data_IF_819794609914
#
_entry.id   IF_819794609914
#
_cell.length_a   1.000
_cell.length_b   1.000
_cell.length_c   1.000
_cell.angle_alpha   90.00
_cell.angle_beta   90.00
_cell.angle_gamma   90.00
#
_symmetry.space_group_name_H-M   'P 1'
#
loop_
_entity.id
_entity.type
_entity.pdbx_description
1 polymer ?
#
# COMPACT_ATOMS: atom_id res chain seq x y z
N UNK A 1 29.37 33.01 21.65
CA UNK A 1 27.87 33.44 20.75
C UNK A 1 27.94 31.38 20.44
N UNK A 2 26.63 31.59 21.61
CA UNK A 2 26.11 30.51 21.15
C UNK A 2 24.84 30.18 20.06
N UNK A 3 25.49 29.40 18.86
CA UNK A 3 25.00 29.52 17.39
C UNK A 3 23.47 29.21 18.38
N UNK A 4 22.75 29.36 17.78
CA UNK A 4 20.91 28.97 17.90
C UNK A 4 21.37 27.82 16.83
N UNK A 5 21.61 26.60 16.99
CA UNK A 5 21.61 25.19 15.96
C UNK A 5 19.64 24.97 16.02
N UNK A 6 19.50 25.61 15.00
CA UNK A 6 17.87 25.56 14.60
C UNK A 6 17.71 24.30 14.86
N UNK A 7 16.67 23.21 15.18
CA UNK A 7 16.84 22.06 14.86
C UNK A 7 16.68 21.45 13.58
N UNK A 8 16.80 20.68 12.93
CA UNK A 8 16.84 20.16 11.84
C UNK A 8 15.62 19.51 12.01
N UNK A 9 14.37 19.87 11.01
CA UNK A 9 13.42 19.17 10.56
C UNK A 9 13.40 17.74 9.84
N UNK A 10 13.47 16.70 9.83
CA UNK A 10 13.55 15.54 9.24
C UNK A 10 12.59 15.63 7.69
N UNK A 11 13.09 15.60 6.13
CA UNK A 11 12.09 15.37 5.34
C UNK A 11 11.96 14.03 6.02
N UNK A 12 10.29 13.52 5.56
CA UNK A 12 9.55 12.45 4.92
C UNK A 12 9.69 12.30 3.72
N UNK A 13 9.92 11.27 3.33
CA UNK A 13 9.41 10.79 2.09
C UNK A 13 8.42 9.66 2.12
N UNK A 14 7.55 9.31 1.27
CA UNK A 14 6.45 8.14 1.26
C UNK A 14 6.55 8.03 0.09
N UNK A 15 6.61 6.90 -0.14
CA UNK A 15 6.53 6.33 -1.69
C UNK A 15 5.18 5.13 -1.46
N UNK A 16 3.95 5.87 -2.39
CA UNK A 16 2.67 5.08 -2.32
C UNK A 16 2.57 5.28 -3.87
N UNK A 17 1.16 4.52 -4.02
CA UNK A 17 0.08 3.98 -4.97
C UNK A 17 -0.56 4.99 -5.18
N UNK A 18 -0.98 5.34 -6.44
CA UNK A 18 -2.21 6.44 -6.06
C UNK A 18 -3.67 5.80 -5.30
N UNK A 19 -3.68 4.83 -5.29
CA UNK A 19 -5.10 4.36 -3.93
C UNK A 19 -4.46 4.68 -2.52
N UNK A 20 -3.07 4.45 -2.67
CA UNK A 20 -2.83 4.16 -0.90
C UNK A 20 -2.55 5.45 -0.33
N UNK A 21 -2.81 6.44 -1.18
CA UNK A 21 -1.98 7.73 -0.77
C UNK A 21 -1.98 8.64 0.76
N UNK A 22 -3.16 7.81 1.54
CA UNK A 22 -3.76 7.84 2.83
C UNK A 22 -3.01 7.18 3.82
N UNK A 23 -2.29 6.31 3.91
CA UNK A 23 -1.98 5.19 5.20
C UNK A 23 -0.48 6.32 4.96
N UNK A 24 -0.68 7.30 6.09
CA UNK A 24 0.27 8.22 6.42
C UNK A 24 1.69 7.83 7.68
N UNK A 25 0.99 6.32 7.68
CA UNK A 25 2.02 5.45 8.84
C UNK A 25 3.02 4.12 8.38
N UNK A 26 2.72 3.99 6.54
CA UNK A 26 3.62 2.84 6.10
C UNK A 26 4.35 3.44 5.33
N UNK A 27 5.41 2.98 5.09
CA UNK A 27 6.43 3.22 3.48
C UNK A 27 6.96 4.97 4.11
N UNK A 28 7.03 5.49 4.94
CA UNK A 28 7.62 6.65 5.51
C UNK A 28 9.41 6.51 5.62
N UNK A 29 9.81 7.14 4.51
CA UNK A 29 11.29 7.20 4.79
C UNK A 29 11.53 8.36 4.94
N UNK A 30 12.74 8.55 6.38
CA UNK A 30 13.62 9.76 6.63
C UNK A 30 14.84 10.08 6.23
N UNK A 31 14.61 11.37 5.46
CA UNK A 31 16.09 11.95 5.25
C UNK A 31 17.22 12.46 5.76
N UNK A 32 17.73 12.07 5.94
CA UNK A 32 19.12 12.25 7.00
C UNK A 32 19.92 13.40 6.42
N UNK A 33 19.93 14.13 6.51
CA UNK A 33 21.63 15.21 6.28
C UNK A 33 22.97 14.76 6.35
N UNK A 34 23.73 14.41 5.39
CA UNK A 34 25.14 13.76 5.06
C UNK A 34 24.92 12.36 4.72
N UNK A 35 23.46 11.85 4.39
CA UNK A 35 23.21 10.42 4.10
C UNK A 35 22.80 10.72 2.35
N UNK A 36 23.37 9.65 1.83
CA UNK A 36 22.54 9.36 0.42
C UNK A 36 21.96 8.31 0.94
N UNK A 37 20.37 8.26 0.76
CA UNK A 37 19.62 7.05 0.86
C UNK A 37 18.74 6.86 -0.62
N UNK A 38 19.36 5.01 -0.12
CA UNK A 38 18.94 4.50 -1.32
C UNK A 38 18.03 3.96 -0.93
N UNK A 39 16.69 3.75 -1.87
CA UNK A 39 15.24 3.29 -1.96
C UNK A 39 14.86 2.48 -2.74
N UNK A 40 14.98 1.09 -2.20
CA UNK A 40 14.60 0.42 -3.12
C UNK A 40 13.66 -0.16 -3.25
N UNK A 41 12.74 0.07 -4.33
CA UNK A 41 11.00 -0.19 -4.23
C UNK A 41 10.50 -1.50 -5.17
N UNK A 42 10.20 -2.74 -3.81
CA UNK A 42 10.01 -3.79 -4.80
C UNK A 42 8.17 -4.18 -5.02
N UNK A 43 7.41 -4.39 -6.07
CA UNK A 43 6.46 -4.21 -6.74
C UNK A 43 5.95 -5.95 -5.60
N UNK A 44 5.38 -5.75 -4.95
CA UNK A 44 4.22 -7.53 -4.76
C UNK A 44 2.34 -7.00 -5.38
N UNK A 45 2.23 -7.60 -5.98
CA UNK A 45 1.30 -7.99 -7.06
C UNK A 45 0.32 -9.04 -6.18
N UNK A 46 -0.36 -9.08 -5.63
CA UNK A 46 -1.81 -10.22 -5.95
C UNK A 46 -2.74 -9.82 -7.11
N UNK A 47 -3.02 -10.94 -7.29
CA UNK A 47 -4.20 -11.24 -8.73
C UNK A 47 -5.09 -12.12 -8.14
N UNK A 48 -6.25 -12.40 -9.08
CA UNK A 48 -7.07 -13.53 -9.06
C UNK A 48 -7.59 -14.28 -10.28
N UNK A 49 -7.91 -15.55 -10.20
CA UNK A 49 -8.42 -15.98 -11.57
C UNK A 49 -9.76 -15.58 -11.52
N UNK A 50 -9.76 -15.64 -12.94
CA UNK A 50 -11.37 -14.83 -13.35
C UNK A 50 -12.46 -15.81 -13.06
N UNK A 51 -12.08 -17.19 -12.90
CA UNK A 51 -13.02 -18.13 -12.14
C UNK A 51 -13.44 -18.05 -10.62
N UNK A 52 -12.74 -17.96 -10.15
CA UNK A 52 -12.74 -17.21 -8.68
C UNK A 52 -12.99 -15.82 -8.23
N UNK A 53 -13.08 -15.04 -9.41
CA UNK A 53 -13.79 -13.63 -9.46
C UNK A 53 -15.08 -13.75 -9.45
N UNK A 54 -15.78 -14.67 -10.07
CA UNK A 54 -17.71 -15.33 -10.31
C UNK A 54 -17.50 -15.01 -9.13
N UNK A 55 -17.76 -15.70 -7.71
CA UNK A 55 -17.59 -15.96 -6.76
C UNK A 55 -18.26 -14.37 -6.24
N UNK A 56 -19.19 -15.07 -4.69
CA UNK A 56 -19.92 -13.55 -4.42
C UNK A 56 -18.59 -13.37 -3.03
N UNK A 57 -18.82 -12.18 -2.97
CA UNK A 57 -17.80 -11.54 -1.70
C UNK A 57 -17.52 -12.17 -0.42
N UNK A 58 -18.65 -12.86 -0.30
CA UNK A 58 -18.84 -13.91 1.43
C UNK A 58 -17.68 -15.27 0.86
N UNK A 59 -17.51 -15.75 -0.06
CA UNK A 59 -17.02 -16.96 -0.55
C UNK A 59 -15.50 -16.30 -0.64
N UNK A 60 -15.25 -15.32 -1.85
CA UNK A 60 -14.49 -15.16 -1.80
C UNK A 60 -13.53 -14.20 -0.49
N UNK A 61 -14.01 -13.87 0.44
CA UNK A 61 -13.53 -13.03 1.27
C UNK A 61 -12.79 -11.73 1.10
N UNK A 62 -12.76 -11.06 0.16
CA UNK A 62 -12.15 -9.59 -0.24
C UNK A 62 -12.96 -9.14 -1.44
N UNK A 63 -12.22 -8.10 -2.06
CA UNK A 63 -13.47 -6.68 -2.39
C UNK A 63 -12.47 -6.95 -3.58
N UNK A 64 -13.56 -6.65 -4.96
CA UNK A 64 -12.85 -6.10 -6.24
C UNK A 64 -13.07 -4.47 -6.02
N UNK A 65 -12.24 -4.06 -7.03
CA UNK A 65 -11.64 -2.30 -6.72
C UNK A 65 -13.33 -1.47 -7.45
N UNK A 66 -14.35 -2.49 -8.13
CA UNK A 66 -15.59 -1.78 -8.67
C UNK A 66 -16.36 -1.87 -7.89
N UNK A 67 -16.09 -2.86 -6.65
CA UNK A 67 -17.80 -3.07 -5.04
C UNK A 67 -17.32 -1.98 -4.42
N UNK A 68 -17.95 -0.78 -4.65
CA UNK A 68 -17.76 0.43 -4.04
C UNK A 68 -18.92 0.80 -3.50
N UNK A 69 -19.76 -0.32 -3.37
CA UNK A 69 -21.15 0.81 -2.79
C UNK A 69 -21.57 1.10 -1.43
N UNK A 70 -20.28 0.34 -0.52
CA UNK A 70 -20.52 1.26 0.82
C UNK A 70 -19.64 2.16 1.24
N UNK A 71 -19.03 2.77 -0.16
CA UNK A 71 -17.75 3.62 -0.23
C UNK A 71 -18.47 5.57 -0.12
N UNK A 72 -18.06 6.54 -0.02
CA UNK A 72 -19.04 7.68 -0.07
C UNK A 72 -17.12 8.28 -0.43
N UNK A 73 -16.66 8.39 -0.24
CA UNK A 73 -14.96 9.16 -0.48
C UNK A 73 -14.43 8.95 -1.14
N UNK A 74 -14.45 7.45 -1.74
CA UNK A 74 -13.80 6.73 -2.70
C UNK A 74 -14.20 6.08 -3.80
N UNK A 75 -13.81 6.41 -4.83
CA UNK A 75 -14.04 5.97 -5.97
C UNK A 75 -14.05 4.51 -5.98
N UNK A 76 -13.35 3.94 -5.97
CA UNK A 76 -12.55 2.02 -6.28
C UNK A 76 -12.46 1.79 -4.83
N UNK A 77 -12.60 0.86 -4.42
CA UNK A 77 -12.65 0.12 -3.69
C UNK A 77 -10.67 -0.34 -3.25
N UNK A 78 -10.52 0.03 -2.37
CA UNK A 78 -9.60 -0.64 -1.52
C UNK A 78 -9.41 -0.77 -0.13
N UNK A 79 -8.52 -1.91 0.42
CA UNK A 79 -8.91 -2.19 2.40
C UNK A 79 -8.46 -0.92 2.99
N UNK A 80 -7.13 0.02 2.53
CA UNK A 80 -6.66 1.11 3.21
C UNK A 80 -7.99 1.95 3.18
N UNK A 81 -8.14 2.00 1.91
CA UNK A 81 -9.48 2.69 1.61
C UNK A 81 -10.48 3.07 2.43
N UNK A 82 -11.20 1.94 2.60
CA UNK A 82 -12.17 1.17 3.60
C UNK A 82 -12.15 1.55 5.23
N UNK A 83 -10.45 1.07 5.41
CA UNK A 83 -10.14 1.38 7.15
C UNK A 83 -10.09 3.10 7.04
N UNK A 84 -9.92 3.95 6.02
CA UNK A 84 -9.55 5.59 6.25
C UNK A 84 -10.96 5.66 6.42
N UNK A 85 -11.89 5.54 5.15
CA UNK A 85 -13.32 6.07 5.23
C UNK A 85 -14.13 5.92 6.35
N UNK A 86 -14.11 4.49 6.86
CA UNK A 86 -14.63 4.03 8.27
C UNK A 86 -14.33 5.09 9.26
N UNK A 87 -12.89 5.22 9.26
CA UNK A 87 -12.48 6.82 10.78
C UNK A 87 -12.70 7.73 10.40
N UNK A 88 -13.10 8.04 8.73
CA UNK A 88 -13.24 9.77 8.58
C UNK A 88 -14.66 9.64 8.77
N UNK A 89 -15.87 8.51 8.53
CA UNK A 89 -16.83 8.84 8.96
C UNK A 89 -17.34 8.95 10.38
N UNK A 90 -16.36 8.71 10.92
CA UNK A 90 -16.52 8.68 12.86
C UNK A 90 -16.20 10.29 12.94
N UNK A 91 -14.63 10.25 12.18
CA UNK A 91 -14.25 12.03 12.62
C UNK A 91 -15.35 12.93 12.43
N UNK A 92 -16.13 13.20 10.78
CA UNK A 92 -17.36 13.57 10.55
C UNK A 92 -18.42 14.19 11.31
N UNK A 93 -18.28 12.52 12.54
CA UNK A 93 -19.55 12.55 13.24
C UNK A 93 -19.11 13.78 14.66
N UNK A 94 -17.95 13.47 15.00
CA UNK A 94 -17.44 14.02 16.05
C UNK A 94 -16.63 15.31 15.81
N UNK A 95 -15.76 15.21 14.81
CA UNK A 95 -15.11 16.88 14.72
C UNK A 95 -15.90 18.06 13.46
N UNK A 96 -16.83 17.23 13.17
CA UNK A 96 -17.74 18.30 12.06
C UNK A 96 -16.82 18.73 10.98
N UNK A 97 -15.92 18.50 10.73
CA UNK A 97 -15.34 19.03 9.45
C UNK A 97 -14.20 17.43 8.83
N UNK A 98 -14.00 17.62 7.43
CA UNK A 98 -12.81 16.95 6.81
C UNK A 98 -11.63 17.12 6.64
N UNK A 99 -10.65 17.20 6.69
CA UNK A 99 -9.16 17.35 6.55
C UNK A 99 -9.01 17.50 5.11
N UNK A 100 -8.08 18.80 4.66
CA UNK A 100 -7.78 19.14 3.61
C UNK A 100 -7.53 17.88 2.69
N UNK A 101 -6.52 17.31 3.35
CA UNK A 101 -5.97 16.26 2.48
C UNK A 101 -6.97 15.00 1.48
N UNK A 102 -7.97 15.57 1.92
CA UNK A 102 -8.79 14.04 1.37
C UNK A 102 -9.47 14.81 0.02
N UNK A 103 -9.99 13.79 -0.32
CA UNK A 103 -10.80 14.36 -1.84
C UNK A 103 -12.07 14.85 -1.33
N UNK A 104 -12.83 16.47 -1.07
CA UNK A 104 -13.64 16.74 -1.08
C UNK A 104 -14.19 17.02 -2.37
N UNK A 105 -15.03 15.90 -2.33
CA UNK A 105 -15.59 15.42 -3.77
C UNK A 105 -17.36 15.54 -3.06
N UNK A 106 -17.63 16.43 -1.52
CA UNK A 106 -18.57 16.41 -0.99
C UNK A 106 -18.57 18.25 -0.31
N UNK A 107 -19.50 18.67 -0.85
CA UNK A 107 -20.23 20.06 -0.45
C UNK A 107 -20.41 20.00 0.71
N UNK A 108 -20.55 19.07 1.52
CA UNK A 108 -21.61 18.66 2.90
C UNK A 108 -20.85 18.74 3.75
N UNK A 109 -19.40 18.95 3.73
CA UNK A 109 -18.30 18.89 4.95
C UNK A 109 -17.23 20.34 4.79
N UNK A 110 -17.46 21.22 6.25
CA UNK A 110 -16.32 22.53 5.94
C UNK A 110 -15.19 21.51 6.18
N UNK A 111 -14.31 22.07 5.20
CA UNK A 111 -12.99 21.98 5.66
C UNK A 111 -12.40 22.18 6.72
N UNK A 112 -11.69 21.29 7.79
CA UNK A 112 -11.24 21.34 9.41
C UNK A 112 -10.40 22.52 9.16
N UNK A 113 -10.06 23.73 10.44
CA UNK A 113 -9.23 24.42 11.04
C UNK A 113 -8.06 23.49 11.17
N UNK A 114 -7.46 24.71 12.54
CA UNK A 114 -6.19 24.04 12.82
C UNK A 114 -6.50 23.15 13.87
N UNK A 115 -8.38 23.77 14.70
CA UNK A 115 -8.28 23.08 15.87
C UNK A 115 -9.38 21.38 15.63
N UNK A 116 -9.81 21.51 14.00
CA UNK A 116 -10.66 20.53 13.80
C UNK A 116 -9.87 19.12 13.04
N UNK A 117 -8.61 19.92 12.30
CA UNK A 117 -7.41 18.88 12.11
C UNK A 117 -6.35 18.14 13.27
N UNK A 118 -6.61 18.92 14.94
CA UNK A 118 -5.80 18.20 16.07
C UNK A 118 -7.27 16.99 16.46
N UNK A 119 -8.25 17.49 16.19
CA UNK A 119 -9.46 16.50 16.57
C UNK A 119 -9.45 15.11 15.77
N UNK A 120 -9.06 15.28 14.40
CA UNK A 120 -9.20 14.12 13.70
C UNK A 120 -8.40 13.31 13.77
N UNK A 121 -6.92 13.87 13.84
CA UNK A 121 -5.72 12.80 14.14
C UNK A 121 -5.67 12.49 15.30
N UNK A 122 -6.83 13.05 16.86
CA UNK A 122 -6.64 12.05 17.51
C UNK A 122 -7.39 11.09 17.38
N UNK A 123 -8.55 11.34 16.70
CA UNK A 123 -9.51 9.90 16.30
C UNK A 123 -8.65 8.94 15.27
N UNK A 124 -7.80 9.29 14.15
CA UNK A 124 -7.00 8.50 13.81
C UNK A 124 -5.96 7.66 14.35
N UNK A 125 -5.98 8.08 15.26
CA UNK A 125 -4.50 7.93 16.00
C UNK A 125 -4.75 7.02 17.01
N UNK A 126 -6.32 7.19 17.32
CA UNK A 126 -6.73 6.15 18.37
C UNK A 126 -6.78 4.39 17.79
N UNK A 127 -6.14 3.65 18.48
CA UNK A 127 -5.72 2.40 18.16
C UNK A 127 -6.91 1.35 18.37
N UNK A 128 -7.37 1.69 19.03
CA UNK A 128 -9.48 0.72 19.43
C UNK A 128 -10.18 1.60 18.19
N UNK A 129 -10.45 2.72 17.82
CA UNK A 129 -11.14 2.70 16.45
C UNK A 129 -10.49 2.22 15.30
N UNK A 130 -9.15 2.73 14.91
CA UNK A 130 -8.52 1.91 14.07
C UNK A 130 -8.81 0.37 13.88
N UNK A 131 -8.54 -0.11 14.83
CA UNK A 131 -8.66 -1.86 15.21
C UNK A 131 -9.89 -1.94 14.62
N UNK A 132 -11.17 -1.61 15.03
CA UNK A 132 -12.74 -1.64 14.70
C UNK A 132 -12.82 -1.53 13.23
N UNK A 133 -12.43 -0.99 12.85
CA UNK A 133 -12.47 -0.30 10.91
C UNK A 133 -11.78 -1.03 9.94
N UNK A 134 -10.29 -1.42 10.78
CA UNK A 134 -10.16 -2.53 9.93
C UNK A 134 -10.32 -3.87 9.90
N UNK A 135 -10.77 -4.82 11.06
CA UNK A 135 -11.73 -5.49 11.31
C UNK A 135 -13.25 -5.85 10.45
N UNK A 136 -13.44 -4.35 9.76
CA UNK A 136 -14.48 -4.26 9.17
C UNK A 136 -14.67 -4.42 7.69
N UNK A 137 -13.12 -3.89 7.05
CA UNK A 137 -12.72 -3.51 5.84
C UNK A 137 -12.02 -5.20 5.50
N UNK A 138 -12.80 -5.65 4.22
CA UNK A 138 -12.50 -7.12 3.59
C UNK A 138 -11.10 -6.75 2.92
N UNK A 139 -10.08 -7.44 2.83
CA UNK A 139 -8.95 -7.26 1.82
C UNK A 139 -9.72 -7.05 0.55
N UNK A 140 -8.48 -6.61 -0.19
CA UNK A 140 -8.21 -6.17 -1.82
C UNK A 140 -8.21 -7.77 -2.53
N UNK A 141 -9.00 -8.03 -3.43
CA UNK A 141 -8.74 -9.65 -4.22
C UNK A 141 -8.17 -8.95 -5.01
N UNK A 142 -7.74 -7.81 -5.57
CA UNK A 142 -6.44 -7.88 -6.45
C UNK A 142 -5.84 -6.33 -5.84
N UNK A 143 -4.69 -6.15 -6.18
CA UNK A 143 -3.93 -5.35 -5.59
C UNK A 143 -2.64 -5.26 -5.88
N UNK A 144 -1.95 -4.11 -5.91
CA UNK A 144 -0.31 -3.70 -6.36
C UNK A 144 -0.04 -3.28 -4.67
N UNK A 145 1.31 -3.83 -4.66
CA UNK A 145 1.77 -3.07 -3.33
C UNK A 145 2.73 -2.69 -3.12
N UNK A 146 3.78 -1.56 -2.70
CA UNK A 146 4.93 -1.49 -2.68
C UNK A 146 5.87 -1.71 -1.42
N UNK A 147 6.47 -2.36 -1.18
CA UNK A 147 8.10 -2.34 -0.33
C UNK A 147 8.77 -1.88 -0.71
N UNK A 148 9.37 -0.79 0.18
CA UNK A 148 10.71 0.49 0.07
C UNK A 148 11.57 -0.22 1.47
N UNK A 149 12.68 -0.23 1.47
CA UNK A 149 13.36 -1.14 1.71
C UNK A 149 14.76 0.05 1.55
N UNK A 150 14.78 1.03 2.77
CA UNK A 150 15.69 2.24 2.36
C UNK A 150 17.28 1.14 3.09
N UNK A 151 18.42 1.88 2.68
CA UNK A 151 19.34 1.73 3.03
C UNK A 151 20.16 2.87 3.12
N UNK A 152 21.03 3.18 4.46
CA UNK A 152 21.71 4.61 4.57
C UNK A 152 23.16 4.30 4.79
N UNK A 153 23.58 5.15 3.47
CA UNK A 153 25.25 5.78 3.23
C UNK A 153 25.72 7.18 3.59
N UNK A 154 26.54 6.74 4.15
CA UNK A 154 26.94 8.61 4.79
C UNK A 154 27.73 9.17 3.38
N UNK A 155 27.35 10.28 2.76
CA UNK A 155 27.77 11.04 1.83
C UNK A 155 29.33 11.21 1.84
N UNK A 156 30.39 10.88 0.94
CA UNK A 156 31.82 11.57 0.87
C UNK A 156 31.27 12.67 0.23
N UNK A 157 32.09 13.82 0.98
CA UNK A 157 31.42 15.16 1.11
C UNK A 157 33.33 15.67 -0.35
N UNK A 158 34.04 14.90 -0.03
CA UNK A 158 35.21 15.48 -0.80
C UNK A 158 34.81 15.03 -2.38
N UNK A 159 34.20 14.03 -2.29
CA UNK A 159 33.45 13.76 -3.72
C UNK A 159 32.34 13.86 -4.30
N UNK A 160 31.56 14.36 -3.42
CA UNK A 160 30.62 15.18 -3.75
C UNK A 160 30.65 16.51 -4.09
N UNK A 161 31.56 16.83 -3.43
CA UNK A 161 32.05 18.67 -3.48
C UNK A 161 32.76 18.88 -5.10
N UNK A 162 33.64 17.58 -5.39
CA UNK A 162 34.37 17.78 -6.39
C UNK A 162 33.68 17.52 -8.04
N UNK A 163 32.33 17.36 -7.82
CA UNK A 163 31.70 17.17 -8.73
C UNK A 163 31.16 18.60 -9.43
N UNK A 164 31.48 18.47 -11.21
CA UNK A 164 30.89 20.02 -11.59
C UNK A 164 29.45 20.01 -11.37
N UNK A 165 28.69 19.29 -11.35
CA UNK A 165 27.18 19.66 -11.58
C UNK A 165 26.44 20.01 -10.10
N UNK A 166 27.24 19.15 -9.15
CA UNK A 166 27.19 19.83 -7.39
C UNK A 166 27.72 21.55 -7.27
N UNK A 167 28.69 21.58 -8.20
CA UNK A 167 29.48 23.52 -8.02
C UNK A 167 28.20 23.98 -8.45
N UNK A 168 27.58 23.29 -9.76
CA UNK A 168 26.29 24.29 -10.31
C UNK A 168 25.25 24.46 -9.65
N UNK A 169 24.85 23.69 -9.24
CA UNK A 169 23.72 23.70 -8.13
C UNK A 169 24.02 24.59 -6.72
N UNK A 170 24.83 23.85 -6.11
CA UNK A 170 25.50 24.86 -5.01
C UNK A 170 25.68 26.74 -5.44
N UNK A 171 26.28 26.90 -6.36
CA UNK A 171 26.25 28.47 -6.58
C UNK A 171 24.68 28.96 -7.07
N UNK A 172 23.98 27.92 -7.63
CA UNK A 172 22.68 28.43 -8.49
C UNK A 172 21.53 28.33 -7.21
N UNK A 173 21.66 27.74 -6.09
CA UNK A 173 20.65 27.83 -4.58
C UNK A 173 21.29 28.63 -3.98
N UNK A 174 22.99 28.97 -3.97
CA UNK A 174 23.38 30.26 -2.80
C UNK A 174 22.80 31.21 -3.50
N UNK A 175 22.82 31.56 -4.56
CA UNK A 175 22.25 32.76 -5.63
C UNK A 175 20.92 33.09 -4.82
N UNK A 176 20.03 32.43 -4.76
CA UNK A 176 18.35 32.13 -4.48
C UNK A 176 18.06 32.32 -3.09
N UNK A 177 18.76 31.93 -2.24
CA UNK A 177 18.80 31.81 -0.66
C UNK A 177 19.77 32.83 -0.34
N UNK A 178 20.08 33.87 -0.34
CA UNK A 178 21.56 34.77 -0.53
C UNK A 178 20.49 35.63 1.05
N UNK A 179 19.79 35.69 1.36
CA UNK A 179 19.33 36.66 2.65
C UNK A 179 19.00 35.76 3.58
N UNK A 180 18.81 34.02 3.77
CA UNK A 180 18.08 33.21 4.54
C UNK A 180 19.47 32.22 5.21
N UNK A 181 20.46 32.28 4.44
CA UNK A 181 21.65 31.77 4.63
C UNK A 181 22.43 32.97 5.06
N UNK A 182 22.96 32.75 6.63
CA UNK A 182 24.55 33.32 7.43
C UNK A 182 25.42 33.33 7.34
N UNK A 183 25.60 32.97 5.30
CA UNK A 183 26.68 32.49 4.73
C UNK A 183 27.49 33.96 4.70
N UNK A 184 27.89 34.23 5.70
CA UNK A 184 28.89 35.68 5.27
C UNK A 184 29.21 36.19 3.86
N UNK A 185 29.71 37.42 3.50
CA UNK A 185 29.86 38.20 2.59
C UNK A 185 31.10 37.52 2.04
N UNK A 186 31.72 36.86 2.51
CA UNK A 186 33.10 36.54 2.10
C UNK A 186 33.65 35.57 1.09
N UNK A 187 32.70 34.65 1.09
CA UNK A 187 33.41 33.30 0.10
C UNK A 187 32.86 33.39 -1.11
N UNK A 188 31.94 34.32 -1.50
CA UNK A 188 31.40 34.32 -2.78
C UNK A 188 32.53 34.94 -3.79
N UNK A 189 32.89 36.00 -3.37
CA UNK A 189 34.42 36.74 -4.39
C UNK A 189 35.64 36.04 -4.49
N UNK A 190 35.23 35.05 -3.62
CA UNK A 190 36.78 34.44 -3.85
C UNK A 190 36.19 32.89 -4.35
N UNK A 191 35.85 32.62 -4.20
CA UNK A 191 35.01 30.99 -5.34
C UNK A 191 35.11 31.58 -6.72
N UNK A 192 35.22 33.23 -6.86
CA UNK A 192 35.87 32.99 -8.54
C UNK A 192 37.31 33.14 -9.09
N UNK A 193 38.09 32.86 -8.06
CA UNK A 193 39.27 32.59 -8.29
C UNK A 193 40.31 31.03 -7.93
N UNK A 194 39.99 30.26 -8.58
CA UNK A 194 39.89 29.00 -8.62
C UNK A 194 41.35 28.49 -8.47
N UNK A 195 42.44 29.67 -8.99
CA UNK A 195 43.59 30.00 -8.99
C UNK A 195 44.68 29.77 -7.80
N UNK A 196 43.58 30.36 -6.70
CA UNK A 196 44.33 30.32 -5.57
C UNK A 196 44.00 29.31 -4.29
N UNK A 197 45.32 28.63 -4.55
CA UNK A 197 45.35 27.28 -3.29
C UNK A 197 44.40 27.39 -1.91
N UNK A 198 44.98 28.71 -1.03
CA UNK A 198 44.34 29.01 -0.05
C UNK A 198 42.53 29.12 -0.32
N UNK A 199 42.27 29.73 -1.43
CA UNK A 199 41.18 30.22 -1.37
C UNK A 199 39.74 28.77 -1.85
N UNK A 200 40.53 27.62 -2.77
CA UNK A 200 40.23 26.46 -2.64
C UNK A 200 39.90 26.09 -1.81
N UNK A 201 40.81 25.73 -0.77
CA UNK A 201 40.91 24.85 0.31
C UNK A 201 39.71 25.51 1.17
N UNK A 202 39.84 26.71 1.59
CA UNK A 202 38.40 26.83 2.43
C UNK A 202 37.28 26.78 1.78
N UNK A 203 37.10 27.07 0.59
CA UNK A 203 35.74 26.74 -0.38
C UNK A 203 35.32 25.39 -0.10
N UNK A 204 36.46 24.48 -0.67
CA UNK A 204 35.91 23.03 -0.02
C UNK A 204 35.55 22.77 1.22
N UNK A 205 36.26 23.39 2.75
CA UNK A 205 35.81 23.17 3.99
C UNK A 205 34.43 23.69 4.02
N UNK A 206 33.97 24.82 3.37
CA UNK A 206 32.74 25.01 3.67
C UNK A 206 31.92 24.05 3.14
N UNK A 207 32.02 23.92 1.86
CA UNK A 207 31.08 22.53 1.15
C UNK A 207 30.81 21.60 1.82
N UNK A 208 32.32 20.91 2.47
CA UNK A 208 32.07 19.85 3.20
C UNK A 208 31.29 19.88 4.45
N UNK A 209 30.98 20.68 5.11
CA UNK A 209 30.00 21.27 6.29
C UNK A 209 28.96 21.48 5.39
N UNK A 210 28.85 22.43 4.63
CA UNK A 210 27.03 22.17 4.24
C UNK A 210 26.82 21.36 4.13
N UNK A 211 27.47 19.84 2.46
CA UNK A 211 27.02 18.88 2.92
C UNK A 211 26.65 17.63 3.82
N UNK A 212 27.45 17.78 4.54
CA UNK A 212 26.88 16.97 5.98
C UNK A 212 25.94 17.52 6.74
N UNK A 213 25.49 18.29 7.31
CA UNK A 213 24.53 19.45 7.90
C UNK A 213 23.33 19.78 7.04
N UNK A 214 23.11 19.93 5.34
CA UNK A 214 21.97 20.50 5.01
C UNK A 214 21.61 19.74 3.78
N UNK A 215 22.63 18.42 3.41
CA UNK A 215 22.51 18.31 1.50
C UNK A 215 21.89 16.34 2.20
N UNK A 216 20.96 15.79 1.63
CA UNK A 216 20.84 14.71 1.94
C UNK A 216 20.58 14.46 -0.16
N UNK A 217 20.85 13.41 -0.33
CA UNK A 217 20.64 12.26 -1.75
C UNK A 217 19.73 11.71 -1.39
N UNK A 218 18.50 11.52 -2.74
CA UNK A 218 18.26 10.41 -2.39
C UNK A 218 17.94 9.74 -3.77
N UNK A 219 17.93 8.32 -3.81
CA UNK A 219 17.98 7.32 -5.21
C UNK A 219 17.04 6.36 -4.66
N UNK A 220 15.96 6.46 -5.96
CA UNK A 220 14.83 5.69 -6.00
C UNK A 220 15.27 4.27 -6.80
N UNK A 221 15.09 3.10 -6.55
CA UNK A 221 15.47 2.09 -7.74
C UNK A 221 14.48 1.23 -7.40
N UNK A 222 14.23 0.99 -8.29
CA UNK A 222 13.09 -0.15 -8.62
C UNK A 222 13.83 -1.34 -9.23
N UNK A 223 13.81 -2.54 -8.90
CA UNK A 223 14.37 -3.79 -9.65
C UNK A 223 13.51 -3.82 -11.07
N UNK A 224 14.32 -4.04 -11.95
CA UNK A 224 13.40 -4.30 -13.50
C UNK A 224 13.46 -5.77 -13.68
N UNK A 225 14.31 -6.97 -13.05
CA UNK A 225 14.01 -7.82 -13.38
C UNK A 225 13.05 -9.09 -13.12
N UNK A 226 12.37 -8.74 -11.48
CA UNK A 226 11.59 -9.40 -11.08
C UNK A 226 10.72 -8.73 -10.38
N UNK A 227 9.09 -9.22 -10.50
CA UNK A 227 7.90 -8.68 -9.67
C UNK A 227 7.49 -10.06 -9.11
N UNK A 228 7.31 -9.43 -7.81
CA UNK A 228 6.79 -11.15 -6.97
C UNK A 228 5.01 -11.12 -7.15
N UNK A 229 4.68 -12.23 -7.72
CA UNK A 229 3.29 -11.60 -8.09
C UNK A 229 2.54 -13.18 -7.57
N UNK A 230 1.64 -13.18 -6.48
CA UNK A 230 0.63 -14.25 -5.84
C UNK A 230 -0.57 -13.91 -6.46
N UNK A 231 -0.70 -15.30 -7.17
CA UNK A 231 -2.46 -15.70 -7.69
C UNK A 231 -3.25 -16.13 -6.74
N UNK A 232 -4.52 -15.60 -6.73
CA UNK A 232 -5.90 -16.31 -5.45
C UNK A 232 -6.32 -17.46 -6.96
N UNK A 233 -6.37 -18.39 -6.82
CA UNK A 233 -6.96 -19.57 -7.08
C UNK A 233 -8.10 -20.06 -5.92
N UNK A 234 -8.76 -21.09 -6.80
CA UNK A 234 -9.63 -21.91 -5.81
C UNK A 234 -8.69 -23.41 -5.39
N UNK A 235 -8.78 -23.22 -4.11
CA UNK A 235 -8.39 -24.91 -3.93
C UNK A 235 -8.88 -25.82 -4.25
N UNK A 236 -9.72 -25.79 -4.57
CA UNK A 236 -10.39 -27.19 -4.90
C UNK A 236 -11.72 -27.10 -5.93
N UNK A 237 -12.05 -27.76 -6.74
CA UNK A 237 -12.28 -27.57 -7.74
C UNK A 237 -13.97 -28.64 -7.40
N UNK A 238 -14.69 -28.16 -8.57
CA UNK A 238 -15.85 -29.43 -8.27
C UNK A 238 -15.31 -30.75 -8.91
N UNK A 239 -14.18 -30.49 -9.93
CA UNK A 239 -14.08 -31.83 -10.80
C UNK A 239 -13.22 -32.27 -9.76
N UNK A 240 -12.26 -31.55 -8.66
CA UNK A 240 -11.14 -32.36 -7.92
C UNK A 240 -11.72 -32.94 -6.84
N UNK A 241 -13.03 -32.47 -6.12
CA UNK A 241 -14.10 -32.80 -4.92
C UNK A 241 -14.54 -34.32 -5.62
N UNK A 242 -15.37 -34.47 -6.76
CA UNK A 242 -15.70 -35.82 -7.43
C UNK A 242 -14.52 -36.38 -7.73
N UNK A 243 -13.26 -36.17 -7.98
CA UNK A 243 -11.96 -36.87 -7.71
C UNK A 243 -11.83 -37.82 -6.83
N UNK A 244 -11.69 -36.73 -6.09
CA UNK A 244 -11.72 -37.82 -4.03
C UNK A 244 -12.71 -38.06 -3.85
N UNK A 245 -14.08 -37.68 -4.16
CA UNK A 245 -14.39 -39.16 -3.41
C UNK A 245 -15.11 -39.67 -4.36
N UNK A 246 -14.94 -39.97 -5.78
CA UNK A 246 -14.45 -41.46 -6.76
C UNK A 246 -13.27 -41.97 -6.06
N UNK A 247 -12.31 -41.54 -5.99
CA UNK A 247 -11.02 -42.21 -5.30
C UNK A 247 -11.39 -42.84 -4.43
N UNK A 248 -12.02 -41.92 -3.28
CA UNK A 248 -11.91 -42.59 -1.61
C UNK A 248 -12.74 -43.73 -1.76
N UNK A 249 -14.21 -43.80 -2.43
CA UNK A 249 -14.78 -44.53 -2.30
C UNK A 249 -14.21 -46.14 -3.60
N UNK A 250 -13.79 -45.45 -4.46
CA UNK A 250 -13.24 -46.85 -5.09
C UNK A 250 -11.96 -47.53 -4.07
N UNK A 251 -11.39 -47.02 -3.34
CA UNK A 251 -10.19 -47.28 -2.67
C UNK A 251 -10.90 -48.34 -1.32
N UNK A 252 -12.13 -47.84 -0.77
CA UNK A 252 -12.32 -48.21 0.24
C UNK A 252 -13.74 -49.06 0.21
N UNK A 253 -14.38 -49.47 -0.69
CA UNK A 253 -15.64 -49.49 -1.10
C UNK A 253 -15.81 -50.59 -2.24
N UNK A 254 -14.50 -50.62 -3.14
CA UNK A 254 -14.54 -51.03 -4.61
C UNK A 254 -15.48 -50.28 -5.38
N UNK A 255 -15.86 -49.84 -5.11
CA UNK A 255 -17.21 -48.79 -5.76
C UNK A 255 -16.93 -47.66 -6.97
N UNK A 256 -17.32 -47.99 -8.06
CA UNK A 256 -17.21 -46.59 -9.09
C UNK A 256 -18.14 -45.73 -8.54
N UNK A 257 -17.91 -44.21 -9.30
CA UNK A 257 -19.55 -43.49 -9.05
C UNK A 257 -20.51 -43.91 -9.77
N UNK A 258 -20.13 -45.14 -11.43
CA UNK A 258 -21.19 -45.63 -12.34
C UNK A 258 -21.76 -46.49 -11.48
N UNK A 259 -21.02 -47.40 -10.23
CA UNK A 259 -21.90 -48.85 -9.83
C UNK A 259 -22.58 -47.79 -8.42
N UNK A 260 -22.60 -46.61 -8.06
CA UNK A 260 -23.49 -45.64 -7.26
C UNK A 260 -24.76 -45.46 -8.27
N UNK A 261 -24.59 -45.22 -9.32
CA UNK A 261 -25.70 -44.71 -9.88
C UNK A 261 -26.59 -45.90 -10.76
N UNK A 262 -26.05 -46.92 -10.94
CA UNK A 262 -26.78 -48.29 -11.40
C UNK A 262 -27.71 -48.76 -9.94
N UNK A 263 -26.78 -48.48 -8.96
CA UNK A 263 -27.78 -48.79 -7.76
C UNK A 263 -28.94 -47.87 -7.57
N UNK A 264 -28.53 -46.83 -7.08
CA UNK A 264 -29.91 -45.77 -7.28
C UNK A 264 -30.98 -45.89 -8.61
N UNK A 265 -30.62 -46.20 -9.86
CA UNK A 265 -31.73 -46.18 -10.89
C UNK A 265 -32.30 -47.92 -10.60
N UNK A 266 -31.50 -48.64 -9.93
CA UNK A 266 -31.97 -50.07 -9.90
C UNK A 266 -33.29 -49.90 -8.68
N UNK A 267 -33.18 -49.16 -7.32
CA UNK A 267 -34.15 -48.85 -6.40
C UNK A 267 -34.96 -48.25 -7.11
N UNK A 268 -34.97 -47.08 -8.02
CA UNK A 268 -36.27 -46.62 -8.44
C UNK A 268 -36.65 -46.96 -8.90
N UNK A 269 -36.01 -48.45 -9.84
CA UNK A 269 -37.35 -48.68 -10.46
C UNK A 269 -38.16 -50.22 -9.70
N UNK A 270 -37.20 -50.11 -9.12
CA UNK A 270 -37.76 -51.05 -7.65
C UNK A 270 -38.69 -50.52 -7.66
N UNK A 271 -39.27 -49.36 -6.67
CA UNK A 271 -39.85 -48.65 -6.18
C UNK A 271 -41.24 -48.31 -6.98
N UNK A 272 -40.72 -47.91 -8.09
CA UNK A 272 -41.94 -47.96 -9.26
C UNK A 272 -42.49 -49.25 -9.37
N UNK A 273 -42.11 -50.35 -9.11
CA UNK A 273 -42.51 -51.68 -9.72
C UNK A 273 -43.56 -51.98 -8.42
N UNK A 274 -43.13 -51.81 -7.27
CA UNK A 274 -43.59 -51.99 -6.10
C UNK A 274 -44.92 -50.88 -5.66
N UNK A 275 -44.83 -49.93 -6.31
CA UNK A 275 -46.22 -48.90 -6.06
C UNK A 275 -47.43 -49.28 -7.45
N UNK A 276 -47.06 -49.47 -8.41
CA UNK A 276 -47.67 -50.47 -9.60
C UNK A 276 -48.49 -51.78 -9.18
N UNK A 277 -47.51 -52.66 -8.44
CA UNK A 277 -48.17 -54.14 -7.83
C UNK A 277 -49.77 -53.51 -6.88
N UNK A 278 -49.19 -52.44 -5.76
CA UNK A 278 -50.13 -52.11 -4.99
C UNK A 278 -51.53 -51.57 -5.70
N UNK A 279 -51.53 -51.23 -6.70
CA UNK A 279 -52.97 -50.61 -7.38
C UNK A 279 -53.30 -51.67 -8.29
N UNK A 280 -53.15 -52.79 -8.02
CA UNK A 280 -54.56 -53.61 -8.72
C UNK A 280 -55.76 -53.40 -7.88
N UNK A 281 -56.97 -53.22 -8.50
CA UNK A 281 -58.13 -53.51 -8.17
C UNK A 281 -58.56 -54.64 -8.09
N UNK A 282 -59.03 -55.20 -6.22
CA UNK A 282 -59.81 -56.55 -5.97
C UNK A 282 -60.66 -56.60 -6.94
N UNK A 283 -61.25 -56.96 -8.08
CA UNK A 283 -62.10 -57.31 -8.54
C UNK A 283 -63.34 -58.10 -7.61
N UNK A 284 -64.19 -57.50 -7.18
CA UNK A 284 -65.17 -58.83 -6.66
C UNK A 284 -65.54 -59.06 -6.99
N UNK A 285 -66.08 -60.98 -7.57
CA UNK A 285 -67.04 -61.57 -8.01
C UNK A 285 -68.25 -61.68 -6.68
#
# INVERSE_FOLDING_TARGET
>A
MEGTDKPFIPYNVKISTKTNILDQRRGIVELKPGYHVTIRVTPKVIDMSEDFERFDVHTRKCKLSYETKELKFFQNYTKDGCELECALNKSLSICKCLPWYLPNNFNEASMCDMFGATCVDSILSNARYYKKCKDQCLGDCKSTRHTAIPSYMPIDPKQTCGQPIFKAIFTKLYLHHKHEMEFEHMTMRKWKNWNDQEAHERSMNLCLEYVSKYISILTVETPVDSVSKAKRVQRTTFNDALAVIGGTLGLFSGMSILSMVEIFCFCLKMTKRVGQMGMKPKTRI
#
